data_IF_544475010056
#
_entry.id   IF_544475010056
#
_cell.length_a   1.000
_cell.length_b   1.000
_cell.length_c   1.000
_cell.angle_alpha   90.00
_cell.angle_beta   90.00
_cell.angle_gamma   90.00
#
_symmetry.space_group_name_H-M   'P 1'
#
loop_
_entity.id
_entity.type
_entity.pdbx_description
1 polymer ?
#
# COMPACT_ATOMS: atom_id res chain seq x y z
N UNK A 1 -8.17 -6.03 -11.46
CA UNK A 1 -9.04 -5.72 -10.42
C UNK A 1 -8.17 -4.64 -8.88
N UNK A 2 -7.75 -3.57 -9.21
CA UNK A 2 -7.00 -2.84 -8.64
C UNK A 2 -6.87 -3.26 -7.45
N UNK A 3 -5.48 -3.35 -6.66
CA UNK A 3 -5.13 -4.02 -5.20
C UNK A 3 -6.04 -2.47 -4.05
N UNK A 4 -5.63 -1.25 -4.95
CA UNK A 4 -6.62 -0.18 -3.86
C UNK A 4 -8.11 -0.31 -4.30
N UNK A 5 -8.59 -0.86 -5.03
CA UNK A 5 -10.06 -1.06 -4.88
C UNK A 5 -10.35 -2.36 -3.38
N UNK A 6 -9.33 -3.03 -3.30
CA UNK A 6 -9.80 -3.93 -2.16
C UNK A 6 -9.45 -3.02 -0.90
N UNK A 7 -8.49 -2.27 -0.66
CA UNK A 7 -7.57 -1.48 0.46
C UNK A 7 -9.31 -0.99 0.53
N UNK A 8 -9.48 0.02 -0.26
CA UNK A 8 -11.10 0.74 -0.31
C UNK A 8 -11.84 0.30 0.23
N UNK A 9 -12.26 -1.06 0.02
CA UNK A 9 -13.28 -1.93 0.64
C UNK A 9 -13.14 -2.21 1.78
N UNK A 10 -12.07 -2.58 1.98
CA UNK A 10 -11.82 -3.05 3.81
C UNK A 10 -11.14 -1.61 4.41
N UNK A 11 -11.26 -0.79 4.18
CA UNK A 11 -11.44 0.76 4.83
C UNK A 11 -12.71 1.10 5.20
N UNK A 12 -13.49 0.59 4.23
CA UNK A 12 -15.23 1.30 4.24
C UNK A 12 -15.55 -0.02 5.10
N UNK A 13 -15.29 -1.24 5.16
CA UNK A 13 -15.72 -2.37 5.76
C UNK A 13 -16.05 -2.05 7.33
N UNK A 14 -14.55 -1.35 7.91
CA UNK A 14 -13.65 -0.80 8.98
C UNK A 14 -14.44 0.49 9.67
N UNK A 15 -15.21 0.90 8.89
CA UNK A 15 -15.80 2.13 8.97
C UNK A 15 -14.85 3.43 9.09
N UNK A 16 -14.01 3.32 8.33
CA UNK A 16 -13.08 4.16 7.83
C UNK A 16 -13.32 5.44 6.59
N UNK A 17 -12.48 6.34 6.58
CA UNK A 17 -13.00 7.31 5.63
C UNK A 17 -12.50 6.96 4.27
N UNK A 18 -13.08 6.64 3.14
CA UNK A 18 -12.05 6.36 2.09
C UNK A 18 -12.21 7.19 0.73
N UNK A 19 -12.31 8.53 0.68
CA UNK A 19 -12.48 9.66 0.08
C UNK A 19 -10.99 9.90 -0.47
N UNK A 20 -9.97 9.46 0.23
CA UNK A 20 -8.79 9.55 -0.14
C UNK A 20 -8.00 8.78 -1.05
N UNK A 21 -8.90 7.48 -1.45
CA UNK A 21 -8.61 6.33 -2.49
C UNK A 21 -9.59 7.17 -3.84
N UNK A 22 -10.64 7.09 -3.51
CA UNK A 22 -11.28 8.23 -5.13
C UNK A 22 -10.51 9.40 -5.25
N UNK A 23 -9.97 10.14 -4.50
CA UNK A 23 -8.57 11.21 -5.06
C UNK A 23 -7.27 10.76 -5.84
N UNK A 24 -6.74 9.52 -5.00
CA UNK A 24 -6.01 9.25 -5.48
C UNK A 24 -6.48 8.11 -7.39
N UNK A 25 -7.31 8.38 -6.92
CA UNK A 25 -7.93 7.18 -8.66
C UNK A 25 -8.01 8.32 -9.62
N UNK A 26 -8.98 9.29 -9.35
CA UNK A 26 -9.01 10.87 -9.84
C UNK A 26 -8.40 11.53 -10.51
N UNK A 27 -6.91 11.54 -9.67
CA UNK A 27 -5.78 12.29 -9.92
C UNK A 27 -4.38 11.03 -10.36
N UNK A 28 -5.32 10.11 -11.20
CA UNK A 28 -4.09 8.85 -11.52
C UNK A 28 -2.91 8.50 -11.10
N UNK A 29 -3.16 8.55 -9.77
CA UNK A 29 -2.13 7.99 -8.98
C UNK A 29 -2.13 6.52 -8.39
N UNK A 30 -2.62 6.31 -9.06
CA UNK A 30 -3.08 4.36 -8.97
C UNK A 30 -2.38 3.90 -10.64
N UNK A 31 -2.04 2.78 -10.18
CA UNK A 31 -0.92 1.32 -11.18
C UNK A 31 -2.28 0.74 -11.80
N UNK A 32 -2.48 0.01 -12.73
CA UNK A 32 -3.26 -0.62 -13.25
C UNK A 32 -2.13 -2.03 -12.30
N UNK A 33 -2.82 -3.77 -12.53
CA UNK A 33 -2.19 -4.48 -11.71
C UNK A 33 -1.71 -4.88 -12.60
N UNK A 34 -1.52 -4.92 -13.71
CA UNK A 34 -0.41 -5.85 -14.79
C UNK A 34 0.23 -4.54 -15.22
N UNK A 35 0.50 -3.11 -14.93
CA UNK A 35 1.93 -2.94 -14.31
C UNK A 35 2.88 -3.05 -13.26
N UNK A 36 2.41 -3.87 -12.06
CA UNK A 36 3.20 -4.43 -11.45
C UNK A 36 3.95 -5.39 -11.59
N UNK A 37 4.98 -4.87 -11.37
CA UNK A 37 6.55 -5.79 -11.70
C UNK A 37 6.86 -6.92 -10.65
N UNK A 38 6.36 -6.75 -9.42
CA UNK A 38 6.82 -7.45 -8.15
C UNK A 38 5.76 -7.11 -6.95
N UNK A 39 5.49 -7.92 -6.30
CA UNK A 39 4.66 -7.90 -4.87
C UNK A 39 5.63 -8.45 -3.90
N UNK A 40 5.52 -8.08 -2.67
CA UNK A 40 6.87 -8.30 -1.48
C UNK A 40 5.46 -8.86 -0.47
N UNK A 41 5.76 -9.80 0.03
CA UNK A 41 5.10 -9.94 0.98
C UNK A 41 5.86 -9.47 2.45
N UNK A 42 5.34 -8.28 3.16
CA UNK A 42 5.69 -7.71 4.10
C UNK A 42 4.58 -8.05 5.40
N UNK A 43 3.71 -9.13 5.57
CA UNK A 43 2.83 -9.14 6.43
C UNK A 43 2.90 -9.13 7.67
N UNK A 44 4.31 -9.73 7.78
CA UNK A 44 5.39 -9.96 9.34
C UNK A 44 5.43 -8.61 9.89
N UNK A 45 5.97 -7.60 9.03
CA UNK A 45 6.30 -6.20 9.19
C UNK A 45 5.29 -4.91 9.75
N UNK A 46 4.37 -5.39 9.50
CA UNK A 46 2.76 -4.33 9.32
C UNK A 46 2.72 -3.69 10.98
N UNK A 47 3.18 -4.55 11.99
CA UNK A 47 3.39 -4.00 13.57
C UNK A 47 4.10 -2.88 13.58
N UNK A 48 5.39 -3.09 12.87
CA UNK A 48 6.27 -2.12 12.70
C UNK A 48 6.25 -0.92 11.97
N UNK A 49 5.19 -1.08 10.57
CA UNK A 49 4.97 -0.07 9.80
C UNK A 49 3.94 0.65 10.33
N UNK A 50 3.03 0.46 11.58
CA UNK A 50 2.13 0.96 12.15
C UNK A 50 2.68 1.35 13.04
N UNK A 51 3.44 1.57 13.96
CA UNK A 51 4.34 1.98 14.79
C UNK A 51 5.39 3.73 14.25
N UNK A 52 5.66 3.25 12.86
CA UNK A 52 6.78 3.97 12.11
C UNK A 52 5.78 5.23 11.50
N UNK A 53 4.37 4.56 11.38
CA UNK A 53 3.29 6.33 11.13
C UNK A 53 2.78 6.97 12.15
N UNK A 54 2.94 6.38 13.58
CA UNK A 54 2.30 6.96 14.47
C UNK A 54 3.27 7.93 15.15
N UNK A 55 4.62 7.53 14.48
CA UNK A 55 5.79 8.41 14.98
C UNK A 55 5.92 9.76 13.73
N UNK A 56 5.20 9.71 13.16
CA UNK A 56 4.73 10.66 11.80
C UNK A 56 3.35 11.91 12.26
N UNK A 57 3.51 12.04 13.41
CA UNK A 57 2.00 12.75 13.94
C UNK A 57 1.88 13.49 13.15
N UNK A 58 2.74 15.01 12.90
CA UNK A 58 2.65 16.13 12.47
C UNK A 58 2.05 15.69 10.82
N UNK A 59 2.34 14.55 10.09
CA UNK A 59 2.01 14.36 8.76
C UNK A 59 0.44 13.62 8.21
N UNK A 60 0.35 12.71 9.54
CA UNK A 60 -0.76 12.01 9.90
C UNK A 60 -1.68 12.57 11.13
N UNK A 61 -2.61 13.48 10.86
CA UNK A 61 -2.99 13.96 11.96
C UNK A 61 -4.00 13.00 13.01
N UNK A 62 -4.59 13.45 13.81
CA UNK A 62 -5.04 12.53 14.85
C UNK A 62 -6.03 11.65 14.15
N UNK A 63 -6.99 12.20 13.77
CA UNK A 63 -8.08 11.18 12.60
C UNK A 63 -7.97 10.44 11.47
N UNK A 64 -6.44 10.16 10.83
CA UNK A 64 -5.61 9.68 9.92
C UNK A 64 -6.24 8.39 9.83
N UNK A 65 -6.83 7.46 9.05
CA UNK A 65 -7.47 6.23 8.91
C UNK A 65 -5.92 5.63 9.67
N UNK A 66 -5.05 5.45 8.69
CA UNK A 66 -3.74 4.46 9.52
C UNK A 66 -3.35 4.48 10.75
N UNK A 67 -3.75 5.82 11.58
CA UNK A 67 -3.05 5.41 13.03
C UNK A 67 -4.48 5.17 13.89
N UNK A 68 -5.29 4.87 13.03
CA UNK A 68 -6.79 3.95 13.63
C UNK A 68 -6.97 2.94 13.72
N UNK A 69 -6.19 2.50 12.69
CA UNK A 69 -6.35 1.25 12.15
C UNK A 69 -5.92 0.38 13.06
N UNK A 70 -6.74 -1.03 12.87
CA UNK A 70 -6.63 -2.13 14.11
C UNK A 70 -5.12 -3.26 13.25
N UNK A 71 -4.37 -4.12 13.83
CA UNK A 71 -3.33 -4.82 13.42
C UNK A 71 -3.96 -5.53 12.76
N UNK A 72 -4.98 -5.88 12.51
CA UNK A 72 -5.83 -6.98 11.63
C UNK A 72 -5.90 -6.15 10.20
N UNK A 73 -6.61 -4.77 10.64
CA UNK A 73 -7.14 -4.28 9.23
C UNK A 73 -5.65 -3.81 8.90
N UNK A 74 -4.29 -3.53 9.42
CA UNK A 74 -3.43 -3.12 8.47
C UNK A 74 -2.75 -4.58 8.26
N UNK A 75 -2.61 -5.49 8.57
CA UNK A 75 -1.92 -6.69 7.93
C UNK A 75 -2.56 -7.01 6.92
N UNK A 76 -4.34 -7.21 7.06
CA UNK A 76 -5.11 -7.23 5.27
C UNK A 76 -4.72 -5.87 4.50
N UNK A 77 -4.27 -4.83 4.65
CA UNK A 77 -3.82 -3.79 3.47
C UNK A 77 -3.15 -3.16 3.47
N UNK A 78 -1.82 -3.76 4.31
CA UNK A 78 -0.88 -3.21 4.43
C UNK A 78 0.18 -4.45 4.34
N UNK A 79 -0.32 -5.50 4.28
CA UNK A 79 0.65 -6.64 3.89
C UNK A 79 1.56 -6.96 3.07
N UNK A 80 0.70 -6.48 1.94
CA UNK A 80 1.44 -6.85 0.55
C UNK A 80 2.31 -5.11 0.08
N UNK A 81 3.46 -4.88 -0.23
CA UNK A 81 3.85 -3.82 -1.15
C UNK A 81 4.14 -4.47 -2.35
N UNK A 82 3.51 -3.24 -3.56
CA UNK A 82 4.08 -3.50 -5.25
C UNK A 82 4.57 -2.82 -5.42
N UNK A 83 5.65 -2.93 -6.59
CA UNK A 83 6.36 -1.97 -7.06
C UNK A 83 6.14 -1.93 -9.05
N UNK A 84 6.45 -1.13 -9.64
CA UNK A 84 6.69 -0.98 -10.94
C UNK A 84 7.94 -0.57 -11.09
N UNK A 85 8.53 -1.66 -12.04
CA UNK A 85 10.02 -1.46 -12.72
C UNK A 85 9.89 0.27 -13.56
N UNK A 86 11.03 0.53 -13.13
CA UNK A 86 10.69 2.25 -13.63
C UNK A 86 12.18 2.88 -14.55
N UNK A 87 13.16 1.33 -14.22
CA UNK A 87 14.17 1.20 -14.97
C UNK A 87 15.02 0.11 -14.80
N UNK A 88 15.36 -0.41 -15.84
CA UNK A 88 16.20 -1.74 -15.58
C UNK A 88 18.03 -0.76 -15.53
N UNK A 89 18.90 -1.79 -14.98
CA UNK A 89 20.25 -1.58 -15.06
C UNK A 89 20.74 -2.93 -15.78
N UNK A 90 21.23 -2.90 -17.15
CA UNK A 90 21.51 -4.39 -17.27
C UNK A 90 20.44 -5.01 -18.48
N UNK A 91 20.72 -5.79 -18.65
CA UNK A 91 19.24 -6.78 -19.60
C UNK A 91 18.50 -7.57 -19.21
N UNK A 92 18.63 -7.48 -17.49
CA UNK A 92 17.46 -8.25 -16.99
C UNK A 92 15.93 -7.69 -16.95
N UNK A 93 15.27 -7.90 -18.06
CA UNK A 93 13.92 -7.59 -18.91
C UNK A 93 12.99 -8.67 -18.39
N UNK A 94 13.40 -9.37 -16.75
CA UNK A 94 12.26 -10.87 -16.48
C UNK A 94 11.90 -9.92 -15.32
N UNK A 95 10.60 -11.08 -14.84
CA UNK A 95 10.11 -10.30 -13.55
C UNK A 95 11.18 -10.74 -12.07
N UNK A 96 10.93 -9.86 -11.51
CA UNK A 96 11.74 -9.21 -10.42
C UNK A 96 11.68 -10.47 -9.74
N UNK A 97 11.89 -11.20 -8.64
CA UNK A 97 11.74 -11.92 -7.21
C UNK A 97 12.15 -11.19 -6.40
N UNK A 98 12.89 -9.97 -6.32
CA UNK A 98 13.15 -9.54 -5.16
C UNK A 98 13.35 -7.75 -5.50
N UNK A 99 13.96 -7.03 -4.70
CA UNK A 99 14.63 -5.59 -4.94
C UNK A 99 15.67 -5.65 -4.99
N UNK A 100 16.37 -6.52 -4.21
CA UNK A 100 18.34 -6.18 -4.57
C UNK A 100 18.34 -7.56 -5.29
N UNK A 101 18.30 -7.65 -6.81
CA UNK A 101 18.86 -8.51 -8.00
C UNK A 101 19.36 -7.55 -8.68
#
# INVERSE_FOLDING_TARGET
>A
RSQFNTMRDAVDAAGLESKFYAYLEEHGMIWDDDAISLTVDVADMTARKLAAIRCHATQFGPDHNWRRATPELAQQVMGQEHFVLAATHGDNRGQLNGLIE
#
